data_IF_939432968076
#
_entry.id   IF_939432968076
#
_cell.length_a   1.000
_cell.length_b   1.000
_cell.length_c   1.000
_cell.angle_alpha   90.00
_cell.angle_beta   90.00
_cell.angle_gamma   90.00
#
_symmetry.space_group_name_H-M   'P 1'
#
loop_
_entity.id
_entity.type
_entity.pdbx_description
1 polymer ?
#
# COMPACT_ATOMS: atom_id res chain seq x y z
N UNK A 1 -60.66 -24.63 72.40
CA UNK A 1 -59.36 -24.54 71.62
C UNK A 1 -59.25 -24.15 69.95
N UNK A 2 -58.85 -22.97 69.96
CA UNK A 2 -59.11 -22.85 68.39
C UNK A 2 -57.94 -22.70 68.35
N UNK A 3 -57.88 -23.30 66.54
CA UNK A 3 -56.18 -23.18 66.14
C UNK A 3 -56.24 -22.45 65.09
N UNK A 4 -55.11 -21.35 65.11
CA UNK A 4 -55.04 -20.49 63.84
C UNK A 4 -54.32 -21.09 63.11
N UNK A 5 -54.72 -20.57 61.64
CA UNK A 5 -54.06 -21.04 60.62
C UNK A 5 -53.20 -20.01 59.80
N UNK A 6 -52.04 -20.11 60.04
CA UNK A 6 -50.81 -18.98 59.29
C UNK A 6 -50.63 -19.41 57.88
N UNK A 7 -50.96 -18.52 56.85
CA UNK A 7 -50.81 -18.75 55.72
C UNK A 7 -49.53 -17.73 55.52
N UNK A 8 -48.41 -18.64 55.23
CA UNK A 8 -47.36 -18.02 54.62
C UNK A 8 -47.56 -17.62 52.96
N UNK A 9 -47.61 -16.46 52.51
CA UNK A 9 -47.35 -15.75 51.06
C UNK A 9 -45.94 -16.08 51.35
N UNK A 10 -45.10 -16.67 50.43
CA UNK A 10 -44.15 -16.85 49.94
C UNK A 10 -43.82 -15.95 48.30
N UNK A 11 -43.30 -14.61 48.46
CA UNK A 11 -43.37 -13.68 46.87
C UNK A 11 -42.26 -13.69 46.25
N UNK A 12 -42.54 -14.59 44.96
CA UNK A 12 -41.16 -15.13 44.84
C UNK A 12 -40.91 -13.91 43.53
N UNK A 13 -40.03 -12.59 43.60
CA UNK A 13 -39.56 -11.75 42.78
C UNK A 13 -38.52 -12.57 41.67
N UNK A 14 -39.26 -12.64 40.90
CA UNK A 14 -38.25 -13.03 39.40
C UNK A 14 -38.01 -11.90 38.83
N UNK A 15 -36.75 -11.67 39.04
CA UNK A 15 -35.82 -10.87 39.12
C UNK A 15 -35.71 -10.83 37.28
N UNK A 16 -36.43 -10.69 36.22
CA UNK A 16 -36.30 -10.71 35.25
C UNK A 16 -34.37 -10.04 34.57
N UNK A 17 -33.35 -10.85 34.27
CA UNK A 17 -32.19 -10.49 33.68
C UNK A 17 -32.57 -10.10 32.61
N UNK A 18 -33.39 -9.06 32.30
CA UNK A 18 -32.81 -8.51 30.78
C UNK A 18 -31.56 -8.33 30.33
N UNK A 19 -31.42 -9.40 29.57
CA UNK A 19 -29.77 -9.19 28.76
C UNK A 19 -30.21 -8.39 27.94
N UNK A 20 -29.46 -7.36 28.16
CA UNK A 20 -29.38 -6.29 26.97
C UNK A 20 -28.12 -6.73 26.39
N UNK A 21 -28.85 -7.14 24.92
CA UNK A 21 -27.56 -7.18 23.53
C UNK A 21 -26.83 -6.65 24.06
N UNK A 22 -25.13 -6.75 24.26
CA UNK A 22 -24.83 -5.64 23.74
C UNK A 22 -24.81 -4.83 22.58
N UNK A 23 -24.44 -3.33 22.87
CA UNK A 23 -24.96 -2.76 21.61
C UNK A 23 -23.46 -2.78 20.85
N UNK A 24 -23.61 -2.88 19.76
CA UNK A 24 -22.72 -2.94 18.50
C UNK A 24 -21.80 -1.94 18.16
N UNK A 25 -20.66 -1.72 18.41
CA UNK A 25 -19.91 -0.43 18.34
C UNK A 25 -19.90 -0.27 16.32
N UNK A 26 -20.26 1.44 16.21
CA UNK A 26 -20.24 1.53 15.30
C UNK A 26 -18.85 2.39 14.77
N UNK A 27 -18.63 1.87 13.37
CA UNK A 27 -17.54 1.75 13.15
C UNK A 27 -17.37 2.54 11.38
N UNK A 28 -16.77 3.65 11.11
CA UNK A 28 -16.64 3.91 9.64
C UNK A 28 -15.21 3.75 9.16
N UNK A 29 -15.29 3.58 8.10
CA UNK A 29 -13.85 3.07 7.42
C UNK A 29 -13.92 4.23 6.34
N UNK A 30 -12.54 4.70 5.51
CA UNK A 30 -12.43 5.66 5.20
C UNK A 30 -10.60 5.68 5.10
N UNK A 31 -10.49 5.88 3.71
CA UNK A 31 -9.00 6.85 3.25
C UNK A 31 -8.90 6.82 1.63
N UNK A 32 -7.34 7.43 1.93
CA UNK A 32 -6.59 7.65 0.14
C UNK A 32 -5.29 6.90 0.25
N UNK A 33 -5.29 6.09 -0.61
CA UNK A 33 -3.67 5.27 -0.62
C UNK A 33 -3.25 5.15 -1.45
N UNK A 34 -1.88 5.75 -2.17
CA UNK A 34 -0.90 6.01 -3.06
C UNK A 34 0.36 6.05 -2.41
N UNK A 35 1.23 5.74 -3.49
CA UNK A 35 2.52 5.82 -3.30
C UNK A 35 2.79 6.58 -4.43
N UNK A 36 3.45 8.42 -4.06
CA UNK A 36 3.44 9.43 -5.28
C UNK A 36 5.21 9.66 -4.92
N UNK A 37 5.78 9.42 -5.82
CA UNK A 37 7.05 9.53 -6.34
C UNK A 37 6.71 11.16 -6.63
N UNK A 38 7.95 11.95 -5.72
CA UNK A 38 8.00 13.30 -6.20
C UNK A 38 9.25 13.58 -7.26
N UNK A 39 9.94 12.60 -7.68
CA UNK A 39 10.81 12.37 -8.35
C UNK A 39 10.59 12.08 -10.16
N UNK A 40 9.20 11.40 -10.43
CA UNK A 40 8.08 11.54 -11.55
C UNK A 40 7.63 12.77 -11.92
N UNK A 41 7.89 13.06 -13.24
CA UNK A 41 7.56 14.15 -13.98
C UNK A 41 6.08 13.56 -13.66
N UNK A 42 5.36 12.78 -13.58
CA UNK A 42 4.16 11.81 -13.55
C UNK A 42 3.01 12.91 -12.75
N UNK A 43 1.66 12.98 -13.20
CA UNK A 43 0.67 13.65 -11.73
C UNK A 43 -0.25 12.49 -11.90
N UNK A 44 -1.03 12.61 -10.51
CA UNK A 44 -2.01 11.76 -10.32
C UNK A 44 -3.08 12.15 -10.58
N UNK A 45 -4.00 12.24 -10.96
CA UNK A 45 -5.48 12.30 -11.41
C UNK A 45 -6.42 12.09 -10.89
N UNK A 46 -7.92 12.28 -10.78
CA UNK A 46 -9.11 11.59 -10.39
C UNK A 46 -9.43 10.24 -10.72
N UNK A 47 -9.07 10.15 -12.09
CA UNK A 47 -9.46 9.24 -13.13
C UNK A 47 -8.13 7.52 -12.58
N UNK A 48 -6.89 8.15 -12.24
CA UNK A 48 -5.96 7.46 -11.67
C UNK A 48 -6.41 6.52 -10.33
N UNK A 49 -7.79 7.36 -9.80
CA UNK A 49 -8.18 6.70 -8.33
C UNK A 49 -9.64 5.47 -8.73
N UNK A 50 -8.77 4.05 -8.15
CA UNK A 50 -10.48 3.43 -8.04
C UNK A 50 -10.92 3.92 -6.53
N UNK A 51 -11.98 4.58 -6.92
CA UNK A 51 -13.20 4.53 -5.90
C UNK A 51 -13.81 3.99 -5.25
N UNK A 52 -14.07 3.96 -3.69
CA UNK A 52 -15.23 2.54 -3.40
C UNK A 52 -15.77 3.10 -2.22
N UNK A 53 -17.24 3.22 -2.28
CA UNK A 53 -17.73 4.07 -1.20
C UNK A 53 -19.12 3.12 -0.94
N UNK A 54 -18.95 3.47 0.26
CA UNK A 54 -20.56 2.73 1.26
C UNK A 54 -20.24 1.11 1.18
N UNK A 55 -21.18 0.23 0.89
CA UNK A 55 -21.55 -1.31 1.05
C UNK A 55 -20.27 -1.87 -0.08
N UNK A 56 -19.84 -1.08 -1.27
CA UNK A 56 -19.39 -1.41 -2.23
C UNK A 56 -17.63 -1.75 -1.74
N UNK A 57 -17.50 -0.63 -0.80
CA UNK A 57 -16.09 -0.86 -0.12
C UNK A 57 -15.70 -2.15 0.89
N UNK A 58 -16.59 -2.72 1.21
CA UNK A 58 -16.55 -3.85 2.33
C UNK A 58 -16.36 -4.84 1.74
N UNK A 59 -16.36 -4.96 0.25
CA UNK A 59 -16.01 -6.03 -0.27
C UNK A 59 -14.37 -6.07 -0.98
N UNK A 60 -13.72 -4.98 -0.25
CA UNK A 60 -12.14 -4.97 -0.76
C UNK A 60 -11.39 -5.39 0.94
N UNK A 61 -12.29 -6.01 2.03
CA UNK A 61 -11.94 -6.81 2.88
C UNK A 61 -12.57 -8.37 3.20
N UNK A 62 -11.50 -9.37 2.47
CA UNK A 62 -12.37 -10.47 3.30
C UNK A 62 -12.42 -10.72 4.47
N UNK A 63 -12.29 -10.55 5.55
CA UNK A 63 -12.45 -10.56 7.13
C UNK A 63 -13.38 -9.86 7.34
N UNK A 64 -14.17 -8.99 6.93
CA UNK A 64 -15.69 -8.53 7.04
C UNK A 64 -16.72 -8.93 6.07
N UNK A 65 -16.21 -10.02 5.57
CA UNK A 65 -17.25 -11.17 5.20
C UNK A 65 -18.19 -11.76 5.66
N UNK A 66 -19.35 -12.33 5.90
CA UNK A 66 -20.12 -12.99 6.44
C UNK A 66 -20.01 -13.91 7.26
N UNK A 67 -18.96 -14.65 6.62
CA UNK A 67 -18.34 -16.09 7.42
C UNK A 67 -17.15 -15.68 8.07
N UNK A 68 -16.29 -14.71 8.39
CA UNK A 68 -15.51 -14.13 9.02
C UNK A 68 -15.44 -14.05 10.75
N UNK A 69 -16.59 -13.88 10.96
CA UNK A 69 -16.71 -13.89 12.00
C UNK A 69 -15.93 -12.25 13.15
N UNK A 70 -15.75 -11.49 11.94
CA UNK A 70 -15.75 -10.49 12.07
C UNK A 70 -16.76 -9.57 11.66
N UNK A 71 -17.59 -9.70 10.90
CA UNK A 71 -18.60 -8.51 10.51
C UNK A 71 -19.73 -8.35 11.40
N UNK A 72 -19.94 -9.06 12.15
CA UNK A 72 -20.82 -9.68 13.07
C UNK A 72 -20.69 -8.64 14.36
N UNK A 73 -19.44 -7.92 14.95
CA UNK A 73 -18.76 -7.41 16.27
C UNK A 73 -18.93 -5.85 15.63
N UNK A 74 -19.50 -5.49 14.56
CA UNK A 74 -19.63 -3.76 14.77
C UNK A 74 -20.83 -3.80 13.59
N UNK A 75 -21.24 -2.32 13.96
CA UNK A 75 -21.75 -1.62 12.72
C UNK A 75 -21.00 -1.09 12.12
N UNK A 76 -20.75 -1.56 10.78
CA UNK A 76 -19.78 -0.56 9.83
C UNK A 76 -20.28 0.09 8.96
N UNK A 77 -19.77 1.56 9.01
CA UNK A 77 -20.38 2.47 8.07
C UNK A 77 -19.16 3.01 7.35
N UNK A 78 -18.69 1.76 6.23
CA UNK A 78 -18.03 2.30 5.19
C UNK A 78 -18.33 4.24 4.32
N UNK A 79 -17.78 4.84 4.29
CA UNK A 79 -17.54 6.29 4.01
C UNK A 79 -16.86 5.78 2.23
N UNK A 80 -15.52 6.36 1.89
CA UNK A 80 -15.08 6.35 0.83
C UNK A 80 -13.37 6.10 1.53
N UNK A 81 -13.27 5.27 -0.37
CA UNK A 81 -11.65 5.02 -0.26
C UNK A 81 -11.53 5.08 -1.42
N UNK A 82 -10.11 5.59 -1.72
CA UNK A 82 -9.52 6.17 -3.02
C UNK A 82 -8.18 5.17 -2.81
N UNK A 83 -7.89 4.49 -3.70
CA UNK A 83 -6.47 3.57 -3.69
C UNK A 83 -6.27 3.87 -5.42
N UNK A 84 -5.16 4.40 -5.74
CA UNK A 84 -4.05 4.52 -7.03
C UNK A 84 -3.03 3.39 -7.35
N UNK A 85 -2.62 2.43 -8.59
CA UNK A 85 -1.53 2.13 -8.49
C UNK A 85 -0.47 3.16 -7.94
N UNK A 86 0.68 3.10 -7.58
CA UNK A 86 1.66 4.11 -7.69
C UNK A 86 2.28 4.75 -9.03
N UNK A 87 2.37 6.60 -8.39
CA UNK A 87 2.38 7.37 -9.29
C UNK A 87 3.22 8.52 -9.28
N UNK A 88 2.85 9.62 -9.34
CA UNK A 88 3.27 11.42 -9.23
C UNK A 88 2.82 11.41 -8.28
N UNK A 89 2.95 12.52 -7.96
CA UNK A 89 2.36 13.60 -6.77
C UNK A 89 0.89 14.17 -7.25
N UNK A 90 0.17 13.68 -6.04
CA UNK A 90 -1.42 13.74 -6.74
C UNK A 90 -1.93 15.01 -6.51
N UNK A 91 -2.60 15.90 -7.69
CA UNK A 91 -3.31 16.92 -7.74
C UNK A 91 -3.79 17.37 -6.21
N UNK A 92 -3.41 18.96 -6.28
CA UNK A 92 -4.24 19.63 -5.02
C UNK A 92 -5.82 19.24 -4.58
N UNK A 93 -6.33 19.81 -6.04
CA UNK A 93 -7.69 19.77 -6.33
C UNK A 93 -7.97 17.95 -6.06
N UNK A 94 -7.55 17.21 -6.73
CA UNK A 94 -7.66 15.86 -6.52
C UNK A 94 -8.06 15.42 -4.68
N UNK A 95 -6.85 15.92 -4.37
CA UNK A 95 -6.92 15.79 -2.96
C UNK A 95 -8.25 16.22 -1.98
N UNK A 96 -8.43 17.67 -2.77
CA UNK A 96 -9.44 18.09 -1.86
C UNK A 96 -10.49 17.58 -1.89
N UNK A 97 -10.64 17.82 -3.35
CA UNK A 97 -12.68 16.82 -3.72
C UNK A 97 -12.42 15.65 -2.15
N UNK A 98 -11.58 14.49 -2.68
CA UNK A 98 -11.55 13.26 -1.31
C UNK A 98 -11.70 13.66 -0.59
N UNK A 99 -11.10 14.49 0.03
CA UNK A 99 -11.27 14.99 1.90
C UNK A 99 -12.30 15.18 1.51
N UNK A 100 -13.07 16.18 1.12
CA UNK A 100 -14.47 16.79 1.01
C UNK A 100 -15.32 15.78 1.04
N UNK A 101 -15.27 14.77 0.16
CA UNK A 101 -16.30 13.83 0.19
C UNK A 101 -16.34 12.79 1.25
N UNK A 102 -15.27 12.47 1.83
CA UNK A 102 -14.76 11.59 2.92
C UNK A 102 -15.16 12.27 4.07
N UNK A 103 -15.04 13.72 4.28
CA UNK A 103 -15.27 14.32 6.03
C UNK A 103 -17.31 14.69 5.75
N UNK A 104 -17.86 14.54 4.12
CA UNK A 104 -18.80 14.76 4.25
C UNK A 104 -19.84 13.49 4.71
N UNK A 105 -19.53 12.31 4.07
CA UNK A 105 -19.82 10.95 4.58
C UNK A 105 -19.43 10.38 6.07
N UNK A 106 -18.70 10.65 6.43
CA UNK A 106 -18.45 10.62 7.85
C UNK A 106 -19.00 11.50 8.97
N UNK A 107 -19.60 12.68 8.12
CA UNK A 107 -20.11 13.26 9.24
C UNK A 107 -21.76 12.79 9.42
N UNK A 108 -22.14 12.31 8.34
CA UNK A 108 -23.55 11.57 7.66
C UNK A 108 -23.74 10.36 8.67
N UNK A 109 -22.85 9.70 9.26
CA UNK A 109 -22.25 8.70 9.96
C UNK A 109 -22.54 8.81 11.40
N UNK A 110 -22.22 10.35 11.65
CA UNK A 110 -22.15 10.53 13.43
C UNK A 110 -23.24 9.95 14.21
N UNK A 111 -23.65 9.18 15.32
CA UNK A 111 -22.23 9.26 16.33
C UNK A 111 -21.46 8.10 15.53
N UNK A 112 -19.99 8.25 16.41
CA UNK A 112 -19.00 6.92 15.97
C UNK A 112 -18.31 6.51 16.99
N UNK A 113 -18.28 5.19 17.07
CA UNK A 113 -17.45 4.52 18.28
C UNK A 113 -15.56 4.20 18.06
N UNK A 114 -16.04 4.09 17.10
CA UNK A 114 -14.70 3.89 16.28
C UNK A 114 -14.20 4.31 14.84
N UNK A 115 -12.99 4.45 14.05
CA UNK A 115 -12.90 4.75 12.82
C UNK A 115 -11.78 4.27 12.52
N UNK A 116 -11.71 3.43 11.26
CA UNK A 116 -10.16 2.47 10.66
C UNK A 116 -9.95 3.55 9.61
N UNK A 117 -8.76 3.82 9.43
CA UNK A 117 -8.38 4.81 8.89
C UNK A 117 -7.35 3.74 7.70
N UNK A 118 -7.53 3.46 6.78
CA UNK A 118 -6.94 2.83 5.39
C UNK A 118 -6.43 3.38 4.69
N UNK A 119 -4.99 3.82 4.91
CA UNK A 119 -4.32 4.42 4.04
C UNK A 119 -2.56 3.58 3.73
N UNK A 120 -2.05 3.96 2.55
CA UNK A 120 -0.82 3.82 2.55
C UNK A 120 -0.02 4.22 3.38
N UNK A 121 0.55 5.79 3.32
CA UNK A 121 1.29 6.50 3.94
C UNK A 121 2.35 6.79 3.27
N UNK A 122 2.12 7.08 1.75
CA UNK A 122 3.24 7.69 1.25
C UNK A 122 2.54 8.48 -0.18
N UNK A 123 1.38 9.34 0.45
CA UNK A 123 1.14 10.21 -0.60
C UNK A 123 1.94 11.68 -0.56
N UNK A 124 2.29 11.92 -1.64
CA UNK A 124 2.62 13.20 -1.95
C UNK A 124 1.86 13.44 -2.32
N UNK A 125 1.30 15.38 -2.22
CA UNK A 125 -0.12 16.32 -2.78
C UNK A 125 0.82 17.57 -3.14
N UNK A 126 0.39 17.83 -4.44
CA UNK A 126 1.07 19.39 -4.64
C UNK A 126 0.84 20.45 -3.56
N UNK A 127 1.75 21.11 -3.45
CA UNK A 127 1.84 22.36 -2.26
C UNK A 127 1.19 21.72 -0.77
N UNK A 128 1.69 20.77 -0.23
CA UNK A 128 0.96 20.03 0.75
C UNK A 128 1.81 19.12 1.51
N UNK A 129 2.63 19.46 2.19
CA UNK A 129 3.59 18.49 3.43
C UNK A 129 2.34 18.14 4.48
N UNK A 130 2.49 16.83 4.42
CA UNK A 130 2.27 15.36 5.52
C UNK A 130 0.78 15.53 4.98
N UNK A 131 0.19 14.94 3.78
CA UNK A 131 -1.24 14.69 3.58
C UNK A 131 -1.99 13.89 4.55
N UNK A 132 -1.54 12.67 4.97
CA UNK A 132 -2.19 11.64 5.97
C UNK A 132 -2.30 12.48 7.25
N UNK A 133 -0.92 13.39 7.63
CA UNK A 133 -1.36 13.83 8.82
C UNK A 133 -2.72 15.09 8.74
N UNK A 134 -2.36 15.67 7.38
CA UNK A 134 -3.60 16.61 7.32
C UNK A 134 -5.05 15.99 7.30
N UNK A 135 -4.77 14.93 6.43
CA UNK A 135 -6.05 13.97 6.32
C UNK A 135 -6.72 14.22 7.58
N UNK A 136 -6.26 12.96 8.70
CA UNK A 136 -6.78 12.68 10.15
C UNK A 136 -6.92 13.54 10.60
N UNK A 137 -6.38 15.15 10.74
CA UNK A 137 -6.17 15.89 11.16
C UNK A 137 -7.61 16.41 10.95
N UNK A 138 -8.16 16.61 9.94
CA UNK A 138 -9.28 17.08 9.24
C UNK A 138 -10.58 16.24 10.18
N UNK A 139 -10.32 14.90 9.15
CA UNK A 139 -11.55 14.24 10.19
C UNK A 139 -11.63 13.82 11.47
N UNK A 140 -10.46 14.42 12.19
CA UNK A 140 -10.41 14.32 13.54
C UNK A 140 -11.38 15.40 14.20
N UNK A 141 -11.62 16.86 13.39
CA UNK A 141 -12.39 17.60 13.60
C UNK A 141 -13.91 17.43 13.26
N UNK A 142 -14.09 16.22 12.75
CA UNK A 142 -15.49 15.85 12.41
C UNK A 142 -16.03 14.78 13.00
N UNK A 143 -15.28 14.09 13.06
CA UNK A 143 -15.10 12.96 14.21
C UNK A 143 -15.37 12.78 15.79
N UNK A 144 -14.74 13.77 16.30
CA UNK A 144 -14.56 14.15 17.49
C UNK A 144 -12.60 13.32 18.39
N UNK A 145 -12.43 13.95 19.52
CA UNK A 145 -11.51 13.58 20.22
C UNK A 145 -11.48 12.16 20.62
N UNK A 146 -13.27 11.63 20.89
CA UNK A 146 -13.12 10.64 21.90
C UNK A 146 -13.49 9.04 20.72
N UNK A 147 -13.73 9.29 19.66
CA UNK A 147 -14.06 8.24 18.76
C UNK A 147 -12.45 7.76 18.74
N UNK A 148 -12.46 6.27 18.97
CA UNK A 148 -11.54 4.97 18.72
C UNK A 148 -10.72 5.23 17.21
N UNK A 149 -9.56 5.52 17.20
CA UNK A 149 -9.25 5.95 15.52
C UNK A 149 -7.81 4.25 15.53
N UNK A 150 -8.00 3.55 14.43
CA UNK A 150 -7.31 2.62 14.45
C UNK A 150 -6.59 3.00 12.53
N UNK A 151 -5.40 2.78 12.52
CA UNK A 151 -5.17 2.58 10.66
C UNK A 151 -3.92 0.98 11.00
N UNK A 152 -4.13 1.37 9.06
CA UNK A 152 -3.32 -0.02 9.11
C UNK A 152 -2.31 0.51 8.07
N UNK A 153 -1.15 0.56 7.03
CA UNK A 153 -0.58 1.12 6.62
C UNK A 153 0.98 -0.10 6.46
N UNK A 154 1.14 0.73 5.17
CA UNK A 154 2.18 -0.30 4.42
C UNK A 154 3.41 0.05 5.05
N UNK A 155 4.69 -0.75 5.00
CA UNK A 155 5.95 -0.02 5.65
C UNK A 155 6.94 0.70 4.73
N UNK A 156 6.39 0.69 3.89
CA UNK A 156 6.84 1.50 3.05
C UNK A 156 6.26 3.33 2.83
N UNK A 157 5.36 3.00 4.10
CA UNK A 157 4.66 4.67 4.31
C UNK A 157 5.82 5.00 5.36
N UNK A 158 5.34 6.30 5.39
CA UNK A 158 6.45 7.36 6.57
C UNK A 158 5.67 8.15 7.61
N UNK A 159 5.54 7.86 8.73
CA UNK A 159 5.03 7.91 10.06
C UNK A 159 5.21 9.53 10.28
N UNK A 160 5.20 10.83 10.35
CA UNK A 160 4.79 12.07 10.87
C UNK A 160 4.14 11.73 12.07
N UNK A 161 4.71 12.64 12.82
CA UNK A 161 4.68 12.94 14.53
C UNK A 161 2.99 13.45 14.28
N UNK A 162 2.59 14.48 13.37
CA UNK A 162 1.48 14.82 13.21
C UNK A 162 0.38 13.34 13.16
N UNK A 163 0.88 12.56 12.00
CA UNK A 163 0.06 11.17 11.80
C UNK A 163 -0.07 10.43 13.05
N UNK A 164 0.88 10.75 14.03
CA UNK A 164 1.39 9.27 15.09
C UNK A 164 0.25 10.09 15.80
N UNK A 165 0.43 11.43 16.41
CA UNK A 165 -0.61 12.13 17.24
C UNK A 165 -2.12 11.83 17.34
N UNK A 166 -2.67 12.09 15.92
CA UNK A 166 -4.02 11.77 15.31
C UNK A 166 -4.37 10.18 15.51
N UNK A 167 -3.93 9.25 15.35
CA UNK A 167 -3.98 7.75 15.09
C UNK A 167 -3.84 7.22 16.48
N UNK A 168 -4.94 6.55 17.23
CA UNK A 168 -4.33 6.45 18.51
C UNK A 168 -3.77 4.57 18.34
N UNK A 169 -3.87 3.79 17.54
CA UNK A 169 -3.29 2.70 16.69
C UNK A 169 -2.72 2.80 15.87
N UNK A 170 -1.74 2.37 14.95
CA UNK A 170 -1.04 2.23 13.95
C UNK A 170 -0.37 1.02 13.70
N UNK A 171 -1.02 -0.14 12.89
CA UNK A 171 -0.47 -1.37 12.53
C UNK A 171 -0.03 -0.86 11.09
N UNK A 172 1.10 -1.82 10.83
CA UNK A 172 2.39 -1.78 9.84
C UNK A 172 2.30 -3.44 8.91
N UNK A 173 2.39 -3.67 8.02
CA UNK A 173 2.52 -4.69 7.07
C UNK A 173 4.31 -5.38 7.55
N UNK A 174 4.21 -6.38 7.72
CA UNK A 174 5.51 -7.36 8.22
C UNK A 174 6.22 -7.89 7.56
N UNK A 175 5.64 -8.00 6.04
CA UNK A 175 6.20 -8.63 4.98
C UNK A 175 6.61 -7.89 3.76
N UNK A 176 7.66 -7.68 3.49
CA UNK A 176 8.11 -7.64 2.05
C UNK A 176 8.57 -8.73 0.89
N UNK A 177 7.99 -8.90 -0.05
CA UNK A 177 6.88 -8.84 -0.56
C UNK A 177 5.31 -8.42 0.28
N UNK A 178 4.82 -7.80 0.07
CA UNK A 178 3.26 -7.41 1.41
C UNK A 178 2.29 -8.94 1.65
N UNK A 179 2.53 -10.12 1.45
CA UNK A 179 2.02 -11.29 1.57
C UNK A 179 1.22 -10.74 2.71
N UNK A 180 0.98 -10.34 3.59
CA UNK A 180 0.75 -10.23 4.61
C UNK A 180 -0.28 -8.61 4.99
N UNK A 181 -0.69 -8.09 3.43
CA UNK A 181 -1.16 -7.10 3.38
C UNK A 181 -2.41 -6.83 3.99
N UNK A 182 -3.57 -7.79 3.80
CA UNK A 182 -4.52 -7.93 4.32
C UNK A 182 -4.49 -8.49 6.04
N UNK A 183 -3.56 -9.36 5.94
CA UNK A 183 -3.62 -9.56 7.51
C UNK A 183 -3.50 -8.60 8.50
N UNK A 184 -2.63 -7.41 7.73
CA UNK A 184 -2.43 -6.75 8.76
C UNK A 184 -3.55 -5.51 8.83
N UNK A 185 -4.30 -5.49 7.86
CA UNK A 185 -5.53 -4.92 8.11
C UNK A 185 -6.80 -5.26 8.67
N UNK A 186 -6.33 -6.70 8.78
CA UNK A 186 -7.61 -7.53 10.06
C UNK A 186 -7.00 -7.38 11.19
N UNK A 187 -5.65 -7.35 11.67
CA UNK A 187 -4.95 -7.12 12.70
C UNK A 187 -5.54 -5.55 13.36
N UNK A 188 -5.39 -4.39 12.59
CA UNK A 188 -5.72 -3.38 12.89
C UNK A 188 -7.42 -3.50 13.25
N UNK A 189 -8.07 -3.96 12.48
CA UNK A 189 -9.27 -3.87 12.89
C UNK A 189 -9.75 -4.69 13.95
N UNK A 190 -9.49 -5.80 14.29
CA UNK A 190 -9.17 -6.69 15.77
C UNK A 190 -8.86 -5.75 16.67
N UNK A 191 -7.73 -4.81 16.41
CA UNK A 191 -7.27 -4.43 17.97
C UNK A 191 -8.29 -3.36 18.54
N UNK A 192 -8.53 -2.54 17.20
CA UNK A 192 -9.86 -1.85 17.40
C UNK A 192 -11.30 -2.28 17.88
N UNK A 193 -11.51 -3.48 17.40
CA UNK A 193 -12.95 -4.17 18.04
C UNK A 193 -12.63 -4.40 19.52
N UNK A 194 -11.86 -5.19 20.06
CA UNK A 194 -11.53 -5.32 21.13
C UNK A 194 -11.23 -4.56 21.84
N UNK A 195 -10.55 -3.65 22.02
CA UNK A 195 -10.87 -1.89 22.56
C UNK A 195 -11.94 -1.65 22.60
N UNK A 196 -12.64 -1.21 21.57
CA UNK A 196 -14.18 -0.79 22.49
C UNK A 196 -14.80 -2.36 22.82
N UNK A 197 -15.14 -3.43 22.81
CA UNK A 197 -15.36 -4.37 23.79
C UNK A 197 -15.40 -4.32 25.06
N UNK A 198 -14.07 -4.29 25.44
CA UNK A 198 -13.90 -4.29 26.60
C UNK A 198 -13.63 -3.37 27.08
N UNK A 199 -14.66 -1.76 26.20
CA UNK A 199 -14.38 -0.41 27.19
C UNK A 199 -13.46 -0.15 27.73
N UNK A 200 -12.20 -0.65 27.27
CA UNK A 200 -10.98 0.25 27.61
C UNK A 200 -10.32 1.97 26.90
N UNK A 201 -10.96 1.67 25.71
CA UNK A 201 -10.87 2.60 24.79
C UNK A 201 -9.16 3.36 24.27
N UNK A 202 -8.59 4.26 24.40
CA UNK A 202 -7.54 4.83 23.64
C UNK A 202 -6.34 3.77 24.46
N UNK A 203 -5.20 3.15 23.93
CA UNK A 203 -4.03 2.87 24.46
C UNK A 203 -3.75 4.06 25.30
N UNK A 204 -2.92 3.64 26.41
CA UNK A 204 -2.83 4.76 27.60
C UNK A 204 -1.03 5.38 27.34
N UNK A 205 -0.63 4.66 26.33
CA UNK A 205 0.65 5.10 25.74
C UNK A 205 0.98 4.46 24.21
N UNK A 206 1.80 5.28 23.93
CA UNK A 206 2.20 5.43 22.37
C UNK A 206 3.85 5.84 22.57
N UNK A 207 4.70 4.91 21.60
CA UNK A 207 6.01 5.68 21.56
C UNK A 207 6.29 5.96 20.34
N UNK A 208 6.74 6.70 19.92
CA UNK A 208 7.40 7.09 18.42
C UNK A 208 8.57 7.61 18.93
N UNK A 209 9.28 6.50 17.66
CA UNK A 209 10.76 6.97 17.45
C UNK A 209 11.39 6.65 16.53
N UNK A 210 11.89 8.01 15.28
CA UNK A 210 12.62 8.55 14.43
C UNK A 210 14.28 7.26 14.54
N UNK A 211 13.70 6.66 13.42
CA UNK A 211 15.34 5.89 13.10
C UNK A 211 15.49 6.75 11.73
N UNK A 212 17.14 7.06 12.01
CA UNK A 212 17.59 8.12 10.42
C UNK A 212 18.31 7.02 9.65
N UNK A 213 17.27 6.60 9.29
CA UNK A 213 17.61 5.31 8.27
C UNK A 213 16.32 5.30 7.06
N UNK A 214 16.42 5.58 5.88
CA UNK A 214 16.60 5.89 4.41
C UNK A 214 16.60 4.51 3.72
N UNK A 215 15.78 3.61 2.98
CA UNK A 215 16.11 2.60 2.50
C UNK A 215 15.45 2.68 1.23
N UNK A 216 15.93 2.26 0.09
CA UNK A 216 14.71 1.55 -1.12
C UNK A 216 14.82 0.61 -0.61
N UNK A 217 12.82 0.27 -1.51
CA UNK A 217 12.03 -0.86 -1.14
C UNK A 217 12.83 -1.87 -1.72
N UNK A 218 13.57 -2.09 -2.66
CA UNK A 218 14.33 -2.99 -2.90
C UNK A 218 15.73 -3.92 -2.39
N UNK A 219 15.73 -2.88 -1.20
CA UNK A 219 16.84 -3.51 0.02
C UNK A 219 16.14 -3.74 0.99
N UNK A 220 14.52 -3.36 1.22
CA UNK A 220 14.16 -4.36 2.54
C UNK A 220 13.25 -5.37 2.12
N UNK A 221 13.47 -6.21 1.82
CA UNK A 221 12.90 -7.74 1.88
C UNK A 221 13.22 -8.33 2.96
N UNK A 222 11.90 -8.63 3.03
CA UNK A 222 11.31 -9.62 4.76
C UNK A 222 12.17 -11.14 4.91
N UNK A 223 12.10 -11.25 3.52
CA UNK A 223 12.89 -12.64 3.32
C UNK A 223 13.86 -12.98 3.14
N UNK A 224 14.99 -11.90 3.54
CA UNK A 224 16.66 -12.33 3.68
C UNK A 224 16.62 -11.13 4.81
N UNK A 225 17.68 -11.58 5.45
CA UNK A 225 18.77 -10.98 6.05
C UNK A 225 19.53 -9.46 5.69
N UNK A 226 18.89 -8.06 6.45
CA UNK A 226 18.83 -8.39 7.88
C UNK A 226 17.53 -8.48 8.45
N UNK A 227 16.46 -8.39 7.17
CA UNK A 227 15.09 -7.92 7.71
C UNK A 227 14.54 -8.68 8.04
N UNK A 228 14.96 -10.06 7.61
CA UNK A 228 14.00 -11.15 8.26
C UNK A 228 14.06 -11.60 9.95
N UNK A 229 15.42 -11.61 10.09
CA UNK A 229 15.44 -10.89 11.53
C UNK A 229 14.88 -10.31 12.19
N UNK A 230 15.41 -9.08 11.82
CA UNK A 230 14.61 -7.58 12.34
C UNK A 230 13.21 -7.99 12.75
N UNK A 231 12.06 -8.34 11.60
CA UNK A 231 10.69 -7.74 11.49
C UNK A 231 10.25 -9.73 12.69
N UNK A 232 11.22 -10.30 12.49
CA UNK A 232 10.72 -11.60 13.47
C UNK A 232 11.42 -11.31 14.99
N UNK A 233 11.89 -10.24 15.24
CA UNK A 233 11.42 -10.46 16.72
C UNK A 233 10.32 -9.56 16.84
N UNK A 234 9.33 -8.67 16.41
CA UNK A 234 8.57 -8.05 16.21
C UNK A 234 7.11 -8.98 17.30
N UNK A 235 7.05 -9.77 16.84
CA UNK A 235 5.98 -10.76 17.41
C UNK A 235 6.37 -11.05 19.27
N UNK A 236 7.49 -11.11 19.83
CA UNK A 236 7.96 -11.05 20.87
C UNK A 236 7.69 -10.12 21.75
N UNK A 237 8.06 -9.03 21.32
CA UNK A 237 7.61 -7.63 22.03
C UNK A 237 6.07 -7.83 22.29
N UNK A 238 5.00 -7.96 21.96
CA UNK A 238 3.81 -7.95 21.95
C UNK A 238 3.19 -9.50 22.87
N UNK A 239 2.51 -8.62 24.01
CA UNK A 239 1.62 -9.40 25.33
C UNK A 239 0.27 -9.14 25.07
N UNK A 240 -0.20 -8.14 24.06
CA UNK A 240 -1.61 -8.04 23.77
C UNK A 240 -2.05 -7.09 25.32
N UNK A 241 -1.88 -6.86 25.94
CA UNK A 241 -2.24 -6.40 27.21
C UNK A 241 -1.65 -5.03 27.53
N UNK A 242 0.19 -4.97 28.02
CA UNK A 242 0.73 -4.16 28.15
C UNK A 242 1.10 -3.50 26.56
N UNK A 243 1.45 -4.06 25.81
CA UNK A 243 1.88 -3.95 24.29
C UNK A 243 0.99 -4.21 23.64
N UNK A 244 0.08 -3.55 23.31
CA UNK A 244 -1.10 -3.91 22.35
C UNK A 244 -0.14 -4.35 20.70
N UNK A 245 0.84 -3.68 20.10
CA UNK A 245 1.37 -3.58 19.00
C UNK A 245 2.65 -2.78 18.74
N UNK A 246 3.05 -3.33 17.95
CA UNK A 246 4.74 -2.86 17.70
C UNK A 246 5.07 -3.17 16.07
N UNK A 247 5.60 -1.75 15.75
CA UNK A 247 5.89 -1.75 14.52
C UNK A 247 7.23 -0.94 13.75
N UNK A 248 7.32 -1.45 12.64
CA UNK A 248 8.40 -0.99 11.94
C UNK A 248 8.13 -0.05 10.50
N UNK A 249 8.40 0.86 10.06
CA UNK A 249 8.17 1.97 9.13
C UNK A 249 9.94 1.99 7.98
N UNK A 250 9.60 1.74 7.29
CA UNK A 250 11.56 1.83 6.52
C UNK A 250 11.32 3.10 5.91
N UNK A 251 10.01 3.73 5.90
CA UNK A 251 9.69 4.98 4.97
C UNK A 251 9.57 4.71 3.19
N UNK A 252 9.49 5.98 2.85
CA UNK A 252 9.41 5.94 1.06
C UNK A 252 10.30 6.78 0.50
N UNK A 253 11.61 6.42 0.09
CA UNK A 253 12.50 7.33 -0.75
C UNK A 253 12.44 7.90 -1.66
N UNK A 254 12.00 8.06 -2.46
CA UNK A 254 11.48 7.97 -4.04
C UNK A 254 10.01 9.70 -3.72
N UNK A 255 9.68 9.69 -2.59
CA UNK A 255 9.83 11.07 -2.27
C UNK A 255 10.77 12.35 -1.54
N UNK A 256 10.96 13.54 -2.17
CA UNK A 256 11.84 14.49 -1.10
C UNK A 256 10.61 14.74 -0.14
N UNK A 257 10.61 14.63 0.68
CA UNK A 257 9.79 15.08 1.89
C UNK A 257 10.49 14.91 3.22
N UNK A 258 10.09 15.63 4.18
CA UNK A 258 10.92 15.79 5.64
C UNK A 258 10.57 14.89 6.59
N UNK A 259 9.63 14.16 6.49
CA UNK A 259 8.63 13.12 6.69
C UNK A 259 9.60 11.72 6.64
N UNK A 260 10.54 11.45 5.73
CA UNK A 260 10.98 10.58 4.69
C UNK A 260 11.86 10.00 5.70
N UNK A 261 11.76 9.19 6.86
CA UNK A 261 12.49 8.52 7.68
C UNK A 261 12.10 7.65 8.03
N UNK A 262 12.71 6.39 8.92
CA UNK A 262 12.36 5.04 9.48
C UNK A 262 11.93 5.66 10.83
N UNK A 263 10.81 4.60 10.88
CA UNK A 263 9.99 4.93 12.10
C UNK A 263 9.74 3.63 12.88
N UNK A 264 10.20 3.47 14.10
CA UNK A 264 9.57 2.37 15.06
C UNK A 264 8.73 3.13 16.29
N UNK A 265 7.34 2.08 15.91
CA UNK A 265 6.27 2.59 17.07
C UNK A 265 5.72 1.52 17.98
N UNK A 266 5.57 1.44 19.11
CA UNK A 266 4.72 0.64 20.11
C UNK A 266 3.42 1.56 20.55
N UNK A 267 2.38 0.64 20.77
CA UNK A 267 1.45 1.18 21.95
C UNK A 267 0.28 0.15 22.42
N UNK A 268 0.09 0.62 24.02
CA UNK A 268 -0.54 -0.38 24.92
C UNK A 268 -1.00 0.62 26.29
N UNK A 269 -0.89 -0.46 27.36
CA UNK A 269 -1.26 -0.15 28.32
C UNK A 269 -0.01 0.21 29.66
N UNK A 270 1.14 -0.05 29.28
CA UNK A 270 2.18 0.06 30.15
C UNK A 270 3.53 1.03 29.81
N UNK A 271 3.70 2.26 30.53
CA UNK A 271 4.60 3.13 29.97
C UNK A 271 5.74 2.56 29.69
N UNK A 272 6.11 1.59 30.84
CA UNK A 272 7.51 1.31 30.65
C UNK A 272 7.76 0.25 29.54
N UNK A 273 6.79 -0.68 29.68
CA UNK A 273 7.08 -1.84 28.26
C UNK A 273 6.70 -1.22 27.13
N UNK A 274 5.62 -0.74 26.94
CA UNK A 274 5.56 0.28 25.04
C UNK A 274 7.09 1.33 25.06
N UNK A 275 7.66 1.65 25.73
CA UNK A 275 8.45 2.44 25.82
C UNK A 275 9.68 1.36 25.53
N UNK A 276 9.84 0.56 26.36
CA UNK A 276 10.96 -0.59 26.22
C UNK A 276 10.88 -1.49 24.84
N UNK A 277 9.65 -1.38 24.55
CA UNK A 277 9.42 -2.65 23.30
C UNK A 277 10.23 -2.17 22.19
N UNK A 278 9.07 -0.29 22.06
CA UNK A 278 10.03 0.29 20.38
C UNK A 278 11.82 0.82 20.80
N UNK A 279 12.26 0.60 22.10
CA UNK A 279 13.51 1.16 21.96
C UNK A 279 14.03 0.21 21.67
N UNK A 280 13.89 -0.86 21.77
CA UNK A 280 15.00 -2.48 21.91
C UNK A 280 14.93 -2.49 20.08
N UNK A 281 13.64 -1.94 19.78
CA UNK A 281 13.37 -2.41 18.36
C UNK A 281 14.22 -1.74 17.35
N UNK A 282 13.99 -0.34 17.34
CA UNK A 282 14.88 0.81 16.99
C UNK A 282 15.98 0.58 17.18
N UNK A 283 16.73 0.29 18.22
CA UNK A 283 18.19 -0.25 18.70
C UNK A 283 18.80 -1.18 17.42
N UNK A 284 17.76 -2.28 17.46
CA UNK A 284 18.27 -3.03 16.31
C UNK A 284 18.54 -2.88 15.14
N UNK A 285 17.19 -2.35 15.15
CA UNK A 285 17.37 -1.75 13.35
C UNK A 285 18.15 -0.71 13.29
N UNK A 286 18.76 0.21 14.05
CA UNK A 286 19.98 0.80 13.98
C UNK A 286 20.83 0.41 13.83
N UNK A 287 21.24 -1.20 14.71
CA UNK A 287 22.55 -1.73 14.51
C UNK A 287 22.61 -2.40 13.16
N UNK A 288 21.86 -2.89 12.22
CA UNK A 288 22.08 -3.50 11.32
C UNK A 288 21.63 -2.52 9.81
N UNK A 289 21.54 -1.57 10.32
CA UNK A 289 21.43 -0.41 9.15
C UNK A 289 21.80 -0.30 8.00
N UNK A 290 23.25 -0.97 8.20
CA UNK A 290 24.32 -1.09 6.97
C UNK A 290 24.30 -2.22 6.25
N UNK A 291 23.38 -3.58 6.74
CA UNK A 291 23.85 -4.56 6.57
C UNK A 291 22.54 -4.95 4.95
N UNK A 292 21.40 -3.89 5.20
CA UNK A 292 20.51 -3.98 4.20
C UNK A 292 21.10 -3.98 2.64
N UNK A 293 21.34 -5.31 2.06
CA UNK A 293 21.52 -5.13 0.39
C UNK A 293 20.19 -5.39 -0.45
N UNK A 294 20.58 -5.67 -1.90
CA UNK A 294 19.28 -6.06 -2.72
C UNK A 294 19.74 -7.35 -2.91
N UNK A 295 18.27 -7.59 -2.91
CA UNK A 295 17.89 -9.37 -3.19
C UNK A 295 18.88 -10.12 -4.19
N UNK A 296 18.56 -9.38 -5.20
CA UNK A 296 19.28 -9.97 -6.46
C UNK A 296 21.19 -9.10 -6.51
N UNK A 297 22.03 -9.94 -7.39
CA UNK A 297 22.78 -8.95 -7.86
C UNK A 297 22.05 -8.14 -8.71
N UNK A 298 22.99 -6.73 -8.66
CA UNK A 298 22.76 -5.52 -9.12
C UNK A 298 24.12 -5.18 -10.07
N UNK A 299 23.96 -4.34 -10.87
CA UNK A 299 24.79 -3.54 -12.09
C UNK A 299 24.37 -2.79 -13.03
N UNK A 300 25.31 -2.32 -13.71
CA UNK A 300 24.79 -1.51 -14.93
C UNK A 300 24.27 -2.20 -16.19
N UNK A 301 23.44 -1.45 -16.88
CA UNK A 301 22.87 -2.90 -18.20
C UNK A 301 23.90 -3.63 -18.59
N UNK A 302 25.30 -3.20 -19.54
CA UNK A 302 25.96 -3.82 -20.18
C UNK A 302 26.63 -5.14 -19.34
N UNK A 303 26.85 -4.96 -18.10
CA UNK A 303 27.40 -6.18 -17.34
C UNK A 303 26.06 -6.94 -16.95
N UNK A 304 25.26 -6.66 -16.45
CA UNK A 304 23.87 -7.71 -16.72
C UNK A 304 23.66 -7.90 -17.66
N UNK A 305 23.77 -7.09 -18.63
CA UNK A 305 24.05 -7.96 -20.30
C UNK A 305 24.74 -9.41 -20.04
N UNK A 306 25.74 -8.88 -20.09
CA UNK A 306 26.85 -9.74 -20.20
C UNK A 306 26.85 -10.88 -19.55
N UNK A 307 26.22 -10.71 -18.25
CA UNK A 307 26.05 -11.94 -17.82
C UNK A 307 24.52 -12.77 -18.08
N UNK A 308 24.02 -12.29 -18.27
CA UNK A 308 22.30 -13.18 -19.07
C UNK A 308 22.88 -13.93 -20.70
N UNK A 309 23.59 -12.80 -21.47
CA UNK A 309 24.04 -13.51 -22.09
C UNK A 309 25.19 -15.16 -22.25
N UNK A 310 25.82 -14.73 -20.88
CA UNK A 310 26.70 -15.77 -21.23
C UNK A 310 26.42 -16.79 -20.13
N UNK A 311 24.84 -16.27 -19.39
CA UNK A 311 24.45 -18.06 -18.92
C UNK A 311 23.60 -18.72 -19.31
N UNK A 312 23.70 -20.17 -19.17
CA UNK A 312 22.87 -21.72 -19.45
C UNK A 312 21.69 -21.28 -18.79
N UNK A 313 21.49 -20.89 -17.92
CA UNK A 313 20.32 -20.76 -16.79
C UNK A 313 19.32 -20.05 -17.29
N UNK A 314 18.09 -20.23 -17.88
CA UNK A 314 16.92 -19.57 -18.67
C UNK A 314 15.72 -19.60 -17.89
N UNK A 315 14.49 -18.89 -18.32
CA UNK A 315 15.02 -17.42 -18.61
C UNK A 315 15.95 -16.83 -17.72
N UNK A 316 16.78 -15.71 -18.01
CA UNK A 316 17.23 -14.50 -17.17
C UNK A 316 16.64 -13.50 -17.68
N UNK A 317 15.97 -12.97 -16.11
CA UNK A 317 15.58 -11.71 -15.96
C UNK A 317 16.34 -10.57 -15.65
N UNK A 318 16.07 -9.57 -15.83
CA UNK A 318 16.90 -8.13 -15.94
C UNK A 318 16.06 -7.44 -15.16
N UNK A 319 15.72 -6.93 -13.98
CA UNK A 319 14.70 -5.40 -13.81
C UNK A 319 15.40 -4.42 -14.05
N UNK A 320 14.50 -3.40 -14.35
CA UNK A 320 15.05 -1.98 -14.16
C UNK A 320 14.53 -1.53 -13.30
N UNK A 321 15.46 -1.03 -11.94
CA UNK A 321 15.25 -0.32 -10.67
C UNK A 321 14.74 1.52 -10.95
N UNK A 322 15.17 1.74 -12.26
CA UNK A 322 15.32 3.48 -12.16
C UNK A 322 13.76 3.99 -12.51
N UNK A 323 13.01 3.48 -13.70
CA UNK A 323 11.57 3.85 -13.88
C UNK A 323 11.02 2.61 -13.41
N UNK A 324 10.41 1.78 -12.18
CA UNK A 324 9.69 1.20 -11.54
C UNK A 324 7.97 1.86 -11.12
N UNK A 325 7.57 1.19 -12.11
CA UNK A 325 5.73 1.38 -11.89
C UNK A 325 5.37 1.43 -10.46
N UNK A 326 5.90 0.15 -10.04
CA UNK A 326 5.35 -0.04 -8.89
C UNK A 326 5.98 0.84 -7.51
N UNK A 327 6.72 1.46 -7.90
CA UNK A 327 7.69 2.43 -6.63
C UNK A 327 7.13 4.19 -7.53
N UNK A 328 6.10 4.27 -8.47
CA UNK A 328 5.63 5.45 -9.23
C UNK A 328 6.66 6.35 -10.04
N UNK A 329 7.71 5.25 -10.31
CA UNK A 329 8.32 5.66 -11.95
C UNK A 329 6.98 5.59 -13.15
N UNK A 330 7.30 6.19 -14.26
CA UNK A 330 6.38 6.42 -15.26
C UNK A 330 6.39 4.99 -16.01
N UNK A 331 7.06 4.68 -15.96
CA UNK A 331 7.09 3.03 -17.02
C UNK A 331 7.45 3.52 -18.12
N UNK A 332 7.89 4.50 -18.84
CA UNK A 332 7.74 4.93 -20.37
C UNK A 332 9.34 5.37 -20.61
N UNK A 333 9.96 5.13 -19.71
CA UNK A 333 11.58 5.67 -19.86
C UNK A 333 12.31 4.69 -20.91
N UNK A 334 12.49 5.09 -22.25
CA UNK A 334 12.76 4.66 -23.06
C UNK A 334 14.61 4.28 -23.25
N UNK A 335 15.54 5.16 -22.63
CA UNK A 335 16.54 4.65 -22.17
C UNK A 335 16.66 3.17 -22.53
N UNK A 336 17.03 1.98 -21.78
CA UNK A 336 17.09 1.05 -22.05
C UNK A 336 16.52 -0.07 -23.04
N UNK A 337 15.40 0.52 -23.75
CA UNK A 337 14.97 -0.07 -24.79
C UNK A 337 15.82 0.61 -26.12
N UNK A 338 16.38 1.61 -25.63
CA UNK A 338 17.32 2.16 -27.19
C UNK A 338 18.19 2.09 -27.12
N UNK A 339 19.13 1.63 -26.37
CA UNK A 339 20.58 0.83 -26.14
C UNK A 339 19.85 -0.73 -26.34
N UNK A 340 19.50 -1.43 -25.87
CA UNK A 340 18.72 -2.59 -26.69
C UNK A 340 19.12 -3.09 -27.71
N UNK A 341 18.03 -1.78 -28.69
CA UNK A 341 18.00 -1.61 -29.97
C UNK A 341 18.92 -1.85 -30.78
N UNK A 342 20.15 -1.12 -30.48
CA UNK A 342 21.64 -1.08 -31.17
C UNK A 342 22.46 -2.05 -30.85
N UNK A 343 21.99 -3.52 -30.01
CA UNK A 343 23.10 -4.08 -29.42
C UNK A 343 23.27 -5.30 -30.81
N UNK A 344 24.68 -6.07 -31.64
CA UNK A 344 24.77 -6.79 -32.66
C UNK A 344 23.81 -8.08 -32.71
N UNK A 345 23.86 -8.54 -31.09
CA UNK A 345 23.35 -9.82 -30.50
C UNK A 345 21.53 -9.67 -30.60
N UNK A 346 21.10 -8.79 -31.11
CA UNK A 346 19.61 -8.88 -30.97
C UNK A 346 19.48 -8.27 -32.74
N UNK A 347 20.44 -8.00 -33.19
CA UNK A 347 20.02 -7.29 -34.64
C UNK A 347 18.81 -8.33 -35.70
N UNK A 348 19.68 -9.82 -35.74
CA UNK A 348 19.03 -10.73 -36.21
C UNK A 348 18.20 -11.25 -35.87
N UNK A 349 17.17 -11.80 -36.90
CA UNK A 349 15.63 -12.53 -36.07
C UNK A 349 16.28 -14.22 -35.39
N UNK A 350 17.47 -14.63 -36.18
CA UNK A 350 17.83 -15.53 -35.25
C UNK A 350 18.80 -15.36 -33.57
N UNK A 351 19.22 -14.61 -33.80
CA UNK A 351 19.62 -13.96 -32.37
C UNK A 351 19.11 -14.51 -31.18
N UNK A 352 19.98 -14.18 -30.07
CA UNK A 352 19.35 -14.78 -28.73
C UNK A 352 18.24 -13.78 -28.64
N UNK A 353 17.31 -14.35 -28.29
CA UNK A 353 15.66 -14.26 -28.06
C UNK A 353 15.85 -12.78 -26.83
N UNK A 354 15.02 -11.73 -26.93
CA UNK A 354 14.77 -10.83 -25.67
C UNK A 354 13.40 -10.42 -25.57
N UNK A 355 12.56 -10.43 -25.14
CA UNK A 355 11.58 -9.62 -24.35
C UNK A 355 11.68 -8.71 -23.84
N UNK A 356 11.16 -7.43 -23.64
CA UNK A 356 11.28 -6.10 -23.34
C UNK A 356 9.83 -6.26 -22.91
N UNK A 357 9.52 -5.97 -21.41
CA UNK A 357 8.09 -5.94 -20.82
C UNK A 357 8.07 -4.65 -19.56
N UNK A 358 7.50 -3.54 -19.99
CA UNK A 358 6.96 -3.04 -20.89
C UNK A 358 6.84 -1.81 -20.86
N UNK A 359 6.44 -1.33 -22.17
CA UNK A 359 6.86 0.49 -22.25
C UNK A 359 5.37 0.59 -22.97
N UNK A 360 4.37 1.50 -21.81
CA UNK A 360 2.66 1.90 -22.47
C UNK A 360 2.75 3.22 -23.41
N UNK A 361 2.31 3.06 -23.94
CA UNK A 361 1.95 4.26 -25.02
C UNK A 361 0.78 3.84 -25.91
N UNK A 362 -0.60 4.81 -25.48
CA UNK A 362 -1.53 4.66 -26.15
C UNK A 362 -2.14 4.47 -27.58
N UNK A 363 -1.27 5.51 -28.25
CA UNK A 363 -0.87 6.20 -29.14
C UNK A 363 -0.46 5.01 -30.19
N UNK A 364 0.69 4.49 -29.34
CA UNK A 364 1.41 3.26 -30.65
C UNK A 364 0.25 1.89 -30.99
N UNK A 365 -0.43 1.66 -29.20
CA UNK A 365 -0.78 0.53 -29.46
C UNK A 365 -2.32 0.70 -30.45
N UNK A 366 -2.99 1.77 -30.22
CA UNK A 366 -4.16 2.08 -31.39
C UNK A 366 -3.38 1.90 -32.69
N UNK A 367 -2.52 2.48 -33.37
CA UNK A 367 -1.76 2.24 -34.66
C UNK A 367 -1.53 1.31 -34.93
N UNK A 368 -0.56 0.09 -33.86
CA UNK A 368 -0.69 -1.00 -34.23
C UNK A 368 -1.97 -1.77 -34.46
N UNK A 369 -3.29 -1.70 -33.49
CA UNK A 369 -3.90 -2.67 -33.25
C UNK A 369 -4.76 -2.40 -34.89
N UNK A 370 -4.62 -0.67 -35.29
CA UNK A 370 -5.27 -0.75 -36.90
C UNK A 370 -4.41 -1.36 -37.87
N UNK A 371 -3.29 -1.34 -37.62
CA UNK A 371 -2.44 -2.15 -38.86
C UNK A 371 -2.81 -3.95 -38.93
N UNK A 372 -3.18 -4.36 -37.52
CA UNK A 372 -3.26 -5.83 -37.50
C UNK A 372 -2.04 -6.87 -37.68
N UNK A 373 -2.34 -7.90 -37.05
CA UNK A 373 -1.23 -8.72 -36.65
C UNK A 373 -0.96 -9.20 -37.93
N UNK A 374 0.77 -9.54 -38.10
CA UNK A 374 1.96 -9.52 -38.97
C UNK A 374 1.76 -8.41 -40.03
N UNK A 375 1.49 -7.48 -39.96
CA UNK A 375 1.54 -6.32 -40.37
C UNK A 375 3.19 -5.27 -39.69
N UNK A 376 3.48 -4.17 -40.31
CA UNK A 376 4.74 -3.58 -40.64
C UNK A 376 4.28 -2.28 -39.88
N UNK A 377 4.81 -2.02 -38.64
CA UNK A 377 4.37 -0.80 -37.87
C UNK A 377 5.40 -0.29 -38.47
N UNK A 378 5.74 1.09 -38.34
CA UNK A 378 7.19 1.94 -38.01
C UNK A 378 6.65 3.30 -37.23
N UNK A 379 7.15 3.45 -36.15
CA UNK A 379 5.97 4.41 -35.01
C UNK A 379 7.43 5.02 -33.88
N UNK A 380 7.04 5.40 -33.53
CA UNK A 380 7.49 6.10 -32.22
C UNK A 380 6.87 5.33 -30.42
N UNK A 381 7.44 5.17 -30.21
CA UNK A 381 6.58 4.82 -28.82
C UNK A 381 7.27 5.13 -27.36
N UNK A 382 6.82 5.21 -26.13
CA UNK A 382 7.20 5.80 -25.20
C UNK A 382 7.51 7.26 -24.73
N UNK A 383 8.46 7.38 -23.81
CA UNK A 383 8.44 8.94 -23.52
C UNK A 383 7.68 9.89 -23.39
N UNK A 384 6.30 9.27 -23.02
CA UNK A 384 4.79 10.46 -23.09
C UNK A 384 4.74 11.16 -21.94
N UNK A 385 5.31 10.90 -21.02
CA UNK A 385 5.01 11.22 -19.33
C UNK A 385 6.58 11.46 -19.33
N UNK A 386 8.05 10.64 -19.18
CA UNK A 386 9.17 11.34 -18.94
C UNK A 386 10.39 11.22 -19.70
N UNK A 387 10.56 11.78 -20.62
CA UNK A 387 11.07 12.57 -21.95
C UNK A 387 12.57 12.92 -21.02
N UNK A 388 12.99 12.84 -19.82
CA UNK A 388 14.81 13.33 -19.35
C UNK A 388 15.43 12.77 -19.56
N UNK A 389 15.18 11.41 -19.27
CA UNK A 389 16.38 10.51 -19.94
C UNK A 389 16.37 10.05 -21.72
N UNK A 390 15.47 9.85 -22.35
CA UNK A 390 15.69 9.52 -23.73
C UNK A 390 14.48 9.90 -24.36
N UNK A 391 14.44 10.47 -25.68
CA UNK A 391 12.89 10.78 -26.43
C UNK A 391 12.63 9.60 -26.59
N UNK A 392 11.36 9.43 -27.51
CA UNK A 392 10.25 8.37 -27.64
C UNK A 392 11.28 7.76 -28.87
N UNK A 393 11.26 5.88 -28.46
CA UNK A 393 11.79 5.47 -29.54
C UNK A 393 10.99 5.23 -30.78
N UNK A 394 11.79 4.65 -31.68
CA UNK A 394 11.39 4.11 -32.44
C UNK A 394 11.34 3.02 -33.18
N UNK A 395 9.95 2.25 -33.17
CA UNK A 395 9.97 0.80 -33.80
C UNK A 395 9.59 0.51 -34.93
N UNK A 396 10.41 0.14 -35.52
CA UNK A 396 10.58 -0.37 -37.38
C UNK A 396 10.72 -1.95 -36.59
N UNK A 397 9.45 -2.53 -37.32
CA UNK A 397 8.78 -4.23 -36.58
C UNK A 397 8.08 -4.75 -37.20
N UNK A 398 7.91 -6.05 -37.35
CA UNK A 398 6.36 -6.75 -37.25
C UNK A 398 5.55 -7.00 -35.90
N UNK A 399 3.96 -6.71 -36.02
CA UNK A 399 3.43 -7.34 -35.19
C UNK A 399 2.88 -8.45 -35.32
N UNK A 400 3.50 -8.65 -34.20
CA UNK A 400 3.53 -10.39 -34.01
C UNK A 400 2.06 -11.07 -33.16
N UNK A 401 1.94 -10.27 -31.94
CA UNK A 401 0.20 -10.00 -31.29
C UNK A 401 -0.30 -9.37 -30.93
N UNK A 402 -1.38 -9.28 -30.89
CA UNK A 402 -2.28 -8.39 -30.42
C UNK A 402 -3.32 -8.87 -29.30
N UNK A 403 -3.50 -8.54 -27.97
CA UNK A 403 -4.10 -9.03 -26.91
C UNK A 403 -5.27 -7.64 -26.34
N UNK A 404 -6.35 -8.27 -26.47
CA UNK A 404 -7.44 -7.18 -26.47
C UNK A 404 -7.71 -7.47 -24.84
N UNK A 405 -7.92 -5.99 -24.68
CA UNK A 405 -8.29 -6.13 -22.92
C UNK A 405 -9.27 -4.80 -22.35
N UNK A 406 -10.52 -5.21 -21.97
CA UNK A 406 -11.18 -3.66 -21.73
C UNK A 406 -11.51 -3.53 -20.72
N UNK A 407 -10.51 -4.08 -19.86
CA UNK A 407 -10.38 -3.43 -17.89
C UNK A 407 -8.56 -2.68 -17.79
N UNK A 408 -7.72 -3.25 -18.56
CA UNK A 408 -6.59 -3.08 -18.14
C UNK A 408 -5.67 -2.41 -19.80
N UNK A 409 -6.76 -2.22 -20.62
CA UNK A 409 -6.14 -1.39 -22.11
C UNK A 409 -5.43 -2.59 -22.84
N UNK A 410 -5.98 -2.57 -24.05
CA UNK A 410 -4.71 -3.42 -25.67
C UNK A 410 -3.15 -3.63 -25.17
N UNK A 411 -2.70 -4.47 -25.58
CA UNK A 411 -1.02 -4.86 -25.34
C UNK A 411 -0.91 -5.20 -26.64
N UNK A 412 -0.07 -4.93 -27.20
CA UNK A 412 0.49 -5.32 -28.54
C UNK A 412 2.05 -6.07 -28.31
N UNK A 413 2.22 -6.62 -29.48
CA UNK A 413 4.02 -7.17 -29.95
C UNK A 413 4.58 -7.34 -30.71
N UNK A 414 5.87 -6.18 -30.88
CA UNK A 414 6.57 -6.05 -31.83
C UNK A 414 7.72 -6.06 -31.59
N UNK A 415 7.75 -7.47 -33.40
CA UNK A 415 9.35 -7.89 -32.87
C UNK A 415 10.04 -7.12 -33.81
N UNK A 416 11.50 -6.74 -33.30
CA UNK A 416 12.21 -6.17 -34.00
C UNK A 416 13.79 -7.26 -33.83
N UNK A 417 14.22 -7.02 -35.08
CA UNK A 417 15.23 -8.57 -34.85
C UNK A 417 14.65 -9.68 -34.06
N UNK A 418 15.88 -9.84 -33.14
CA UNK A 418 15.42 -10.95 -31.80
C UNK A 418 14.69 -10.51 -30.68
N UNK A 419 14.40 -9.34 -30.77
CA UNK A 419 13.84 -8.46 -29.45
C UNK A 419 12.56 -8.73 -29.97
N UNK A 420 11.13 -9.06 -28.66
CA UNK A 420 10.15 -8.77 -28.29
C UNK A 420 9.76 -7.77 -27.94
N UNK A 421 9.36 -6.71 -28.02
CA UNK A 421 8.84 -5.18 -27.72
C UNK A 421 7.40 -5.52 -27.03
N UNK A 422 7.17 -5.42 -25.92
CA UNK A 422 6.00 -5.30 -25.61
C UNK A 422 5.41 -4.02 -25.22
N UNK A 423 4.47 -3.47 -26.03
CA UNK A 423 3.29 -2.06 -25.60
C UNK A 423 2.41 -1.86 -24.96
N UNK A 424 2.11 -1.34 -24.25
CA UNK A 424 0.80 -1.66 -23.72
C UNK A 424 0.02 -0.43 -23.70
N UNK A 425 -1.61 -0.38 -23.83
CA UNK A 425 -1.89 1.15 -23.89
C UNK A 425 -2.40 1.81 -22.67
N UNK A 426 -2.14 1.15 -21.31
CA UNK A 426 -1.76 1.88 -20.50
C UNK A 426 -0.61 1.47 -19.31
N UNK A 427 -0.18 2.62 -18.29
CA UNK A 427 0.84 1.63 -18.05
C UNK A 427 0.37 0.57 -16.36
N UNK A 428 1.09 -0.31 -16.86
CA UNK A 428 0.92 -1.42 -15.70
C UNK A 428 2.04 -2.23 -15.11
N UNK A 429 1.52 -2.41 -13.39
CA UNK A 429 3.22 -3.74 -13.24
C UNK A 429 2.47 -5.05 -13.56
N UNK A 430 3.37 -5.89 -14.05
CA UNK A 430 3.17 -7.21 -13.46
C UNK A 430 2.98 -8.26 -11.97
N UNK A 431 1.94 -8.66 -12.48
CA UNK A 431 1.57 -9.71 -11.08
C UNK A 431 1.38 -11.15 -11.03
N UNK A 432 1.50 -12.10 -10.35
CA UNK A 432 0.88 -13.10 -10.35
C UNK A 432 -0.63 -13.06 -10.10
N UNK A 433 -1.04 -13.60 -10.94
CA UNK A 433 -2.57 -13.64 -11.56
C UNK A 433 -3.18 -15.37 -11.35
#
# INVERSE_FOLDING_TARGET
MKRTLLIVTLAAVLAACTQTTPVQPRIAIAGIAIESSTFSPAVSLMHDFRIRETDSLLSDYPFLHPDSGVVDRAVWLPALKARAMPGGIVKREVYEELTARILEMLKASLPLDGFFFDIHGAMSVEGLSDPEGDLIGRIRKVIGPDVLVSSCMDLHGSVSHRLAKNVDMITCYRMAPHDDAMNSRRRAVVNLLERLESGKGKPAYKAWIKVPVLLPGEKTSTRVEPAKSLYALIPRLIDGEKVIDVSIWMSYPWADEPRNHAVVMAYGDDKKAVAAAAGELAEQFWSVRREFAFVAPTDYLDACLADALASEVKPYVISDMGDNPTAGGAGDVTWTLTELLKRPEFKHPDGKSLIYASIPDADFVSRAVATGVNGIIDAEAGARVDSRYAPPVRLNGRITAIYKDDRDGDVVVVKIGSISVIVTQKRKAYHYE
#
